data_IF_258774469082
#
_entry.id   IF_258774469082
#
_cell.length_a   1.000
_cell.length_b   1.000
_cell.length_c   1.000
_cell.angle_alpha   90.00
_cell.angle_beta   90.00
_cell.angle_gamma   90.00
#
_symmetry.space_group_name_H-M   'P 1'
#
loop_
_entity.id
_entity.type
_entity.pdbx_description
1 polymer ?
#
# COMPACT_ATOMS: atom_id res chain seq x y z
N UNK A 1 -3.87 73.75 5.76
CA UNK A 1 -2.95 74.15 4.38
C UNK A 1 -3.55 73.31 3.02
N UNK A 2 -4.87 73.57 2.92
CA UNK A 2 -5.78 74.03 2.18
C UNK A 2 -6.29 73.66 0.77
N UNK A 3 -7.39 73.05 0.77
CA UNK A 3 -8.61 73.25 0.69
C UNK A 3 -8.88 73.32 -0.87
N UNK A 4 -9.94 72.53 -1.26
CA UNK A 4 -11.53 72.20 -1.81
C UNK A 4 -10.87 72.90 -3.66
N UNK A 5 -11.90 72.57 -4.17
CA UNK A 5 -13.00 72.70 -4.99
C UNK A 5 -14.35 71.70 -5.19
N UNK A 6 -15.56 72.09 -4.99
CA UNK A 6 -17.36 71.30 -5.19
C UNK A 6 -17.30 71.07 -6.70
N UNK A 7 -17.85 70.57 -6.81
CA UNK A 7 -19.52 70.91 -7.39
C UNK A 7 -20.56 70.19 -6.83
N UNK A 8 -21.50 70.31 -6.85
CA UNK A 8 -22.77 69.38 -6.39
C UNK A 8 -24.21 69.28 -7.25
N UNK A 9 -24.67 68.04 -7.53
CA UNK A 9 -26.66 68.72 -7.98
C UNK A 9 -26.78 67.19 -7.72
N UNK A 10 -28.35 66.86 -6.67
CA UNK A 10 -28.61 65.78 -6.27
C UNK A 10 -29.51 65.33 -7.05
N UNK A 11 -30.44 64.59 -7.52
CA UNK A 11 -31.44 63.93 -7.82
C UNK A 11 -31.96 62.84 -6.77
N UNK A 12 -33.25 63.02 -5.55
CA UNK A 12 -34.15 62.05 -5.05
C UNK A 12 -34.77 60.85 -6.21
N UNK A 13 -34.75 59.74 -5.36
CA UNK A 13 -35.84 58.97 -5.46
C UNK A 13 -35.96 57.51 -5.16
N UNK A 14 -37.04 56.71 -4.50
CA UNK A 14 -37.80 55.76 -3.63
C UNK A 14 -36.63 54.67 -2.93
N UNK A 15 -37.38 54.54 -2.20
CA UNK A 15 -37.10 53.47 -0.64
C UNK A 15 -38.22 52.47 -1.39
N UNK A 16 -37.54 51.28 -2.17
CA UNK A 16 -37.70 50.05 -2.54
C UNK A 16 -37.43 49.14 -1.45
N UNK A 17 -38.48 48.60 -0.18
CA UNK A 17 -37.91 47.73 0.75
C UNK A 17 -38.33 46.34 -0.16
N UNK A 18 -37.66 45.97 -0.71
CA UNK A 18 -37.61 44.39 -1.45
C UNK A 18 -37.57 43.64 -0.58
N UNK A 19 -38.22 42.85 0.44
CA UNK A 19 -37.98 41.62 1.17
C UNK A 19 -37.49 40.54 0.17
N UNK A 20 -36.39 40.30 -0.27
CA UNK A 20 -35.88 39.01 -0.58
C UNK A 20 -35.95 38.11 1.03
N UNK A 21 -36.71 36.83 0.25
CA UNK A 21 -36.76 36.06 1.33
C UNK A 21 -35.31 35.41 0.21
N UNK A 22 -34.72 35.33 1.30
CA UNK A 22 -33.08 34.09 1.26
C UNK A 22 -33.75 32.76 1.37
N UNK A 23 -34.16 32.26 0.31
CA UNK A 23 -34.40 30.63 0.34
C UNK A 23 -32.94 29.98 0.59
N UNK A 24 -32.81 29.95 1.90
CA UNK A 24 -31.82 29.37 2.65
C UNK A 24 -32.10 27.87 2.01
N UNK A 25 -31.08 27.69 0.75
CA UNK A 25 -30.99 26.24 -0.25
C UNK A 25 -30.61 25.31 1.21
N UNK A 26 -30.88 24.36 1.46
CA UNK A 26 -30.09 23.56 2.41
C UNK A 26 -28.66 23.17 1.73
N UNK A 27 -27.84 23.29 2.50
CA UNK A 27 -26.47 23.16 1.80
C UNK A 27 -26.37 21.81 1.85
N UNK A 28 -26.66 21.47 0.83
CA UNK A 28 -26.17 19.97 -0.13
C UNK A 28 -24.89 19.95 0.61
N UNK A 29 -24.41 19.11 1.70
CA UNK A 29 -22.96 18.33 2.12
C UNK A 29 -22.51 18.10 0.61
N UNK A 30 -21.79 18.40 0.14
CA UNK A 30 -20.75 18.46 -1.14
C UNK A 30 -20.06 17.17 -0.62
N UNK A 31 -20.66 16.15 -1.27
CA UNK A 31 -20.37 14.86 -1.33
C UNK A 31 -18.72 14.59 -1.21
N UNK A 32 -17.87 14.22 -0.45
CA UNK A 32 -16.29 14.73 -0.28
C UNK A 32 -15.96 13.81 -1.14
N UNK A 33 -15.17 14.16 -2.38
CA UNK A 33 -14.36 13.65 -3.56
C UNK A 33 -13.32 12.50 -2.88
N UNK A 34 -13.68 11.56 -2.99
CA UNK A 34 -12.56 10.60 -2.25
C UNK A 34 -11.19 10.46 -2.68
N UNK A 35 -10.63 10.80 -3.79
CA UNK A 35 -9.70 11.09 -4.24
C UNK A 35 -8.94 11.82 -3.79
N UNK A 36 -9.93 13.15 -4.26
CA UNK A 36 -9.36 14.58 -3.70
C UNK A 36 -8.99 14.42 -2.01
N UNK A 37 -9.60 13.66 -1.33
CA UNK A 37 -8.91 13.54 -0.12
C UNK A 37 -7.86 12.60 0.51
N UNK A 38 -8.06 11.78 -0.43
CA UNK A 38 -6.63 11.15 -0.72
C UNK A 38 -5.05 11.92 -1.09
N UNK A 39 -5.69 12.57 -1.70
CA UNK A 39 -4.41 13.46 -2.50
C UNK A 39 -4.07 14.48 -1.15
N UNK A 40 -4.71 15.18 -0.36
CA UNK A 40 -4.91 15.62 0.61
C UNK A 40 -4.12 15.12 1.87
N UNK A 41 -4.65 14.20 2.28
CA UNK A 41 -3.72 13.31 3.09
C UNK A 41 -2.14 12.59 2.87
N UNK A 42 -2.37 12.09 1.76
CA UNK A 42 -0.88 11.69 1.41
C UNK A 42 -0.58 11.86 -0.53
N UNK A 43 -0.24 12.83 -0.39
CA UNK A 43 0.18 13.42 -1.70
C UNK A 43 0.53 12.15 -2.38
N UNK A 44 1.79 11.25 -2.10
CA UNK A 44 2.73 10.62 -2.73
C UNK A 44 1.71 9.84 -3.11
N UNK A 45 0.72 8.81 -2.14
CA UNK A 45 0.14 8.07 -2.83
C UNK A 45 -0.61 8.12 -4.15
N UNK A 46 -0.79 9.51 -4.20
CA UNK A 46 -1.58 9.33 -5.53
C UNK A 46 -0.76 9.98 -6.81
N UNK A 47 0.51 10.50 -6.17
CA UNK A 47 1.61 10.52 -7.61
C UNK A 47 2.47 9.30 -7.55
N UNK A 48 2.01 8.24 -6.57
CA UNK A 48 2.66 6.79 -7.20
C UNK A 48 1.77 5.69 -7.49
N UNK A 49 0.83 6.24 -8.24
CA UNK A 49 -0.14 5.09 -8.68
C UNK A 49 0.20 5.13 -9.84
N UNK A 50 -0.13 3.32 -10.14
CA UNK A 50 0.41 2.79 -11.46
C UNK A 50 -0.43 3.53 -12.65
N UNK A 51 0.28 3.81 -13.61
CA UNK A 51 -0.75 4.30 -15.47
C UNK A 51 -1.32 2.48 -15.83
N UNK A 52 -2.08 2.04 -14.93
CA UNK A 52 -2.76 0.56 -16.00
C UNK A 52 -4.39 0.71 -16.24
N UNK A 53 -4.81 0.28 -17.17
CA UNK A 53 -6.14 0.19 -17.46
C UNK A 53 -7.03 -0.02 -16.46
N UNK A 54 -7.79 0.73 -16.36
CA UNK A 54 -9.05 0.79 -15.22
C UNK A 54 -10.22 1.12 -15.35
N UNK A 55 -11.81 -0.13 -15.10
CA UNK A 55 -13.06 0.11 -15.65
C UNK A 55 -13.79 -0.06 -13.96
N UNK A 56 -14.97 0.35 -14.28
CA UNK A 56 -15.78 0.04 -13.35
C UNK A 56 -16.93 -1.36 -14.02
N UNK A 57 -16.67 -1.96 -14.94
CA UNK A 57 -17.24 -2.47 -15.58
C UNK A 57 -16.63 -3.94 -15.99
N UNK A 58 -17.38 -5.11 -15.65
CA UNK A 58 -17.01 -6.57 -15.67
C UNK A 58 -16.46 -6.83 -14.84
N UNK A 59 -15.58 -7.92 -14.38
CA UNK A 59 -15.08 -8.66 -13.24
C UNK A 59 -13.99 -8.04 -12.04
N UNK A 60 -13.08 -7.15 -13.16
CA UNK A 60 -11.74 -6.82 -12.54
C UNK A 60 -11.55 -5.49 -12.79
N UNK A 61 -11.99 -4.50 -11.95
CA UNK A 61 -11.52 -2.94 -12.02
C UNK A 61 -10.09 -2.93 -12.48
N UNK A 62 -9.05 -3.39 -11.97
CA UNK A 62 -7.68 -3.51 -12.38
C UNK A 62 -7.17 -4.83 -12.44
N UNK A 63 -6.59 -5.44 -13.82
CA UNK A 63 -5.54 -6.44 -13.57
C UNK A 63 -4.65 -6.17 -14.17
N UNK A 64 -3.23 -6.50 -13.21
CA UNK A 64 -2.11 -6.19 -14.31
C UNK A 64 -1.09 -6.46 -13.39
N UNK A 65 0.25 -7.31 -14.37
CA UNK A 65 1.55 -7.39 -13.67
C UNK A 65 2.16 -5.76 -13.63
N UNK A 66 2.82 -5.83 -12.43
CA UNK A 66 3.58 -4.77 -12.02
C UNK A 66 4.75 -4.48 -11.31
N UNK A 67 6.06 -4.79 -11.79
CA UNK A 67 7.08 -5.15 -10.92
C UNK A 67 7.25 -6.82 -10.58
N UNK A 68 6.50 -7.74 -11.56
CA UNK A 68 6.51 -8.91 -11.41
C UNK A 68 5.43 -9.38 -10.29
N UNK A 69 4.52 -8.84 -9.64
CA UNK A 69 3.35 -9.04 -9.16
C UNK A 69 2.13 -8.68 -9.71
N UNK A 70 1.16 -9.94 -9.92
CA UNK A 70 0.35 -10.01 -10.19
C UNK A 70 -0.99 -9.28 -9.43
N UNK A 71 -1.58 -7.92 -9.72
CA UNK A 71 -2.28 -7.15 -8.79
C UNK A 71 -3.73 -7.28 -9.35
N UNK A 72 -4.51 -7.50 -9.12
CA UNK A 72 -6.10 -7.47 -9.25
C UNK A 72 -6.59 -6.74 -8.20
N UNK A 73 -7.85 -6.11 -8.94
CA UNK A 73 -8.58 -5.44 -7.89
C UNK A 73 -9.98 -5.32 -8.58
N UNK A 74 -10.59 -6.22 -7.77
CA UNK A 74 -12.33 -6.50 -8.50
C UNK A 74 -13.54 -5.69 -8.78
N UNK A 75 -14.18 -5.38 -9.45
CA UNK A 75 -15.47 -4.66 -10.00
C UNK A 75 -16.10 -4.80 -8.29
N UNK A 76 -16.75 -6.02 -8.16
CA UNK A 76 -17.72 -6.34 -6.59
C UNK A 76 -16.66 -6.48 -5.91
N UNK A 77 -16.47 -5.35 -4.67
CA UNK A 77 -15.44 -5.39 -3.47
C UNK A 77 -15.10 -6.41 -2.79
N UNK A 78 -17.02 -7.49 -3.06
CA UNK A 78 -16.99 -9.01 -2.01
C UNK A 78 -16.00 -9.41 -2.47
N UNK A 79 -15.24 -9.64 -3.76
CA UNK A 79 -14.39 -10.73 -4.66
C UNK A 79 -13.03 -10.44 -3.44
N UNK A 80 -12.65 -9.18 -2.75
CA UNK A 80 -11.70 -8.52 -2.09
C UNK A 80 -10.10 -8.31 -3.18
N UNK A 81 -9.09 -7.55 -2.75
CA UNK A 81 -7.77 -7.19 -3.64
C UNK A 81 -6.94 -8.96 -3.76
N UNK A 82 -7.01 -9.31 -5.02
CA UNK A 82 -5.67 -10.24 -5.06
C UNK A 82 -3.98 -9.82 -5.88
N UNK A 83 -3.09 -10.08 -4.16
CA UNK A 83 -1.47 -9.69 -4.69
C UNK A 83 -0.73 -10.59 -5.07
N UNK A 84 -0.33 -11.39 -5.64
CA UNK A 84 0.58 -12.58 -6.08
C UNK A 84 1.44 -12.65 -7.12
N UNK A 85 2.23 -14.27 -7.54
CA UNK A 85 2.59 -14.11 -8.67
C UNK A 85 2.61 -15.80 -8.52
N UNK A 86 2.33 -16.54 -9.55
CA UNK A 86 2.00 -17.45 -10.19
C UNK A 86 1.02 -18.24 -9.11
N UNK A 87 1.00 -18.92 -8.27
CA UNK A 87 0.59 -20.04 -6.94
C UNK A 87 1.04 -19.40 -5.69
N UNK A 88 1.57 -18.26 -5.44
CA UNK A 88 1.58 -17.24 -4.12
C UNK A 88 0.90 -16.53 -4.44
N UNK A 89 -0.33 -16.27 -4.03
CA UNK A 89 -1.45 -15.42 -3.70
C UNK A 89 -2.14 -14.78 -2.67
N UNK A 90 -1.85 -13.78 -2.28
CA UNK A 90 -2.50 -13.17 -1.02
C UNK A 90 -3.89 -12.50 -1.50
N UNK A 91 -5.46 -12.79 -0.87
CA UNK A 91 -6.37 -12.30 -1.31
C UNK A 91 -7.00 -10.93 -0.05
N UNK A 92 -6.77 -9.85 -0.04
CA UNK A 92 -7.07 -9.19 1.01
C UNK A 92 -8.88 -8.60 0.70
N UNK A 93 -9.65 -9.02 1.50
CA UNK A 93 -11.08 -8.51 1.73
C UNK A 93 -11.08 -6.78 2.21
N UNK A 94 -12.32 -6.55 1.65
CA UNK A 94 -12.14 -5.02 1.76
C UNK A 94 -13.34 -4.41 3.37
N UNK A 95 -13.49 -3.45 3.90
CA UNK A 95 -14.04 -3.43 5.07
C UNK A 95 -15.58 -2.80 4.37
N UNK A 96 -16.43 -3.91 4.77
CA UNK A 96 -17.91 -3.45 4.42
C UNK A 96 -18.41 -3.83 3.47
N UNK A 97 -17.57 -4.65 2.50
CA UNK A 97 -17.45 -5.46 1.16
C UNK A 97 -19.17 -5.80 0.78
N UNK A 98 -19.43 -6.52 1.89
CA UNK A 98 -21.35 -6.82 1.48
C UNK A 98 -22.12 -5.48 0.98
N UNK A 99 -21.92 -4.43 1.62
CA UNK A 99 -22.93 -3.51 1.88
C UNK A 99 -21.78 -2.59 0.82
N UNK A 100 -21.05 -2.49 0.54
CA UNK A 100 -19.94 -1.55 -0.75
C UNK A 100 -21.08 -1.54 -1.94
N UNK A 101 -21.36 0.29 -2.86
CA UNK A 101 -21.16 -0.02 -4.05
C UNK A 101 -20.11 -0.59 -5.14
N UNK A 102 -20.40 -1.13 -6.17
CA UNK A 102 -19.24 -1.86 -6.84
C UNK A 102 -18.73 -0.65 -7.45
N UNK A 103 -16.88 -1.14 -7.90
CA UNK A 103 -15.78 0.13 -8.02
C UNK A 103 -16.33 1.03 -8.95
N UNK A 104 -15.77 2.68 -8.56
CA UNK A 104 -16.05 3.62 -9.24
C UNK A 104 -14.70 4.34 -9.44
N UNK A 105 -14.60 4.55 -10.97
CA UNK A 105 -13.14 4.88 -11.24
C UNK A 105 -12.80 6.22 -11.00
N UNK A 106 -11.56 6.19 -10.62
CA UNK A 106 -11.22 7.73 -10.06
C UNK A 106 -10.32 8.30 -10.94
N UNK A 107 -9.48 7.24 -11.31
CA UNK A 107 -8.26 7.46 -12.53
C UNK A 107 -7.68 6.09 -12.88
N UNK A 108 -6.91 6.33 -13.94
CA UNK A 108 -6.24 5.26 -13.82
C UNK A 108 -5.01 4.72 -12.99
N UNK A 109 -5.17 3.32 -12.48
CA UNK A 109 -4.68 2.70 -11.31
C UNK A 109 -5.35 2.92 -9.63
N UNK A 110 -6.34 3.74 -9.60
CA UNK A 110 -7.66 3.66 -8.72
C UNK A 110 -8.95 4.08 -8.38
N UNK A 111 -9.09 3.50 -7.94
CA UNK A 111 -11.34 2.96 -7.92
C UNK A 111 -11.41 3.46 -6.39
N UNK A 112 -12.45 3.36 -6.40
CA UNK A 112 -13.02 3.61 -4.84
C UNK A 112 -14.65 2.91 -4.52
N UNK A 113 -14.90 2.25 -3.53
CA UNK A 113 -16.18 1.98 -2.89
C UNK A 113 -17.02 2.53 -2.20
N UNK A 114 -18.03 3.09 -2.07
CA UNK A 114 -19.17 3.99 -1.25
C UNK A 114 -19.38 2.46 -0.24
N UNK A 115 -18.96 3.02 1.13
CA UNK A 115 -19.38 1.60 2.14
C UNK A 115 -20.63 1.43 2.28
N UNK A 116 -21.39 2.84 1.86
CA UNK A 116 -22.61 2.72 2.56
C UNK A 116 -22.88 3.55 3.91
N UNK A 117 -22.04 3.76 4.68
CA UNK A 117 -21.61 4.03 5.72
C UNK A 117 -20.98 5.18 6.37
N UNK A 118 -21.14 5.95 5.41
CA UNK A 118 -19.86 7.88 5.81
C UNK A 118 -18.71 6.95 5.95
N UNK A 119 -18.50 5.92 5.22
CA UNK A 119 -16.68 5.71 4.50
C UNK A 119 -16.85 5.20 3.54
N UNK A 120 -15.58 5.37 2.56
CA UNK A 120 -14.93 5.24 1.13
C UNK A 120 -13.96 3.98 1.12
N UNK A 121 -13.68 3.18 0.93
CA UNK A 121 -12.38 2.40 0.66
C UNK A 121 -12.23 2.61 -0.80
N UNK A 122 -11.03 3.32 -0.92
CA UNK A 122 -10.08 3.52 -2.30
C UNK A 122 -8.93 3.28 -2.39
N UNK A 123 -8.35 2.01 -2.89
CA UNK A 123 -7.50 1.15 -3.19
C UNK A 123 -6.66 1.70 -4.45
N UNK A 124 -5.48 2.20 -4.21
CA UNK A 124 -4.85 2.71 -5.04
C UNK A 124 -3.07 1.66 -6.01
N UNK A 125 -3.08 1.02 -6.59
CA UNK A 125 -2.37 0.49 -7.34
C UNK A 125 -1.12 1.44 -7.33
N UNK A 126 0.03 0.72 -7.13
CA UNK A 126 1.32 1.65 -6.83
C UNK A 126 2.19 1.03 -7.91
N UNK A 127 2.81 1.81 -8.66
CA UNK A 127 4.42 1.72 -9.76
C UNK A 127 5.03 0.35 -9.49
N UNK A 128 5.11 -0.21 -7.97
CA UNK A 128 5.99 -0.89 -7.33
C UNK A 128 5.39 -2.45 -7.32
N UNK A 129 3.90 -2.65 -7.69
CA UNK A 129 2.86 -3.52 -7.54
C UNK A 129 2.82 -3.88 -6.29
N UNK A 130 2.70 -2.95 -5.35
CA UNK A 130 2.00 -2.83 -4.11
C UNK A 130 0.13 -1.97 -4.02
N UNK A 131 -0.28 -1.88 -3.27
CA UNK A 131 -1.71 -1.59 -3.20
C UNK A 131 -1.47 -0.82 -1.48
N UNK A 132 -2.23 0.61 -1.63
CA UNK A 132 -2.30 1.12 -0.73
C UNK A 132 -4.45 1.06 -0.42
N UNK A 133 -4.25 0.52 0.08
CA UNK A 133 -6.09 0.94 0.25
C UNK A 133 -6.37 1.46 1.34
N UNK A 134 -6.31 3.17 1.35
CA UNK A 134 -6.93 3.88 1.82
C UNK A 134 -8.64 4.09 2.43
N UNK A 135 -8.81 4.18 3.45
CA UNK A 135 -10.22 4.49 3.87
C UNK A 135 -10.42 6.46 4.09
N UNK A 136 -11.31 6.65 3.44
CA UNK A 136 -12.13 8.09 3.51
C UNK A 136 -13.17 7.82 4.84
N UNK A 137 -12.96 8.49 5.56
CA UNK A 137 -13.63 8.98 6.71
C UNK A 137 -14.84 9.99 6.69
N UNK A 138 -16.11 10.29 6.13
CA UNK A 138 -16.63 11.28 5.98
C UNK A 138 -17.08 12.36 7.20
N UNK A 139 -17.70 11.88 8.08
CA UNK A 139 -17.86 12.30 9.07
C UNK A 139 -18.06 11.58 10.59
N UNK A 140 -18.37 11.92 11.71
CA UNK A 140 -18.00 11.32 13.20
C UNK A 140 -19.31 10.36 13.09
N UNK A 141 -20.23 10.04 12.17
CA UNK A 141 -21.00 9.08 11.75
C UNK A 141 -20.55 7.54 11.40
N UNK A 142 -19.86 7.45 11.14
CA UNK A 142 -19.02 6.45 10.30
C UNK A 142 -18.79 6.00 11.05
N UNK A 143 -18.09 4.57 10.89
CA UNK A 143 -17.69 3.27 11.78
C UNK A 143 -16.46 4.09 12.53
N UNK A 144 -15.73 3.46 13.07
CA UNK A 144 -14.21 3.41 13.54
C UNK A 144 -13.02 2.27 13.56
N UNK A 145 -13.60 0.71 13.27
CA UNK A 145 -13.23 -0.12 13.15
C UNK A 145 -13.68 -0.59 11.29
N UNK A 146 -12.33 -1.37 11.10
CA UNK A 146 -12.43 -1.48 9.14
C UNK A 146 -11.43 -2.84 9.64
N UNK A 147 -12.34 -3.97 9.48
CA UNK A 147 -11.88 -5.14 9.12
C UNK A 147 -11.66 -5.53 7.36
N UNK A 148 -10.13 -5.99 7.38
CA UNK A 148 -9.49 -6.69 6.47
C UNK A 148 -9.19 -8.27 6.58
N UNK A 149 -10.35 -8.86 5.93
CA UNK A 149 -9.81 -10.44 5.98
C UNK A 149 -8.82 -10.88 4.78
N UNK A 150 -7.46 -11.57 5.94
CA UNK A 150 -6.57 -11.93 5.21
C UNK A 150 -6.68 -13.24 4.83
N UNK A 151 -6.81 -13.48 3.62
CA UNK A 151 -6.33 -15.01 2.89
C UNK A 151 -5.05 -15.66 2.32
N UNK A 152 -4.43 -16.38 2.93
CA UNK A 152 -3.24 -16.46 2.84
C UNK A 152 -3.11 -17.62 2.66
N UNK A 153 -1.81 -18.37 1.68
CA UNK A 153 -1.16 -19.64 1.74
C UNK A 153 -1.33 -20.52 2.93
N UNK A 154 -1.08 -21.71 2.60
CA UNK A 154 -1.21 -22.12 3.60
C UNK A 154 0.02 -22.84 4.00
N UNK A 155 0.15 -22.46 5.79
CA UNK A 155 0.79 -22.79 6.76
C UNK A 155 1.43 -21.27 6.74
N UNK A 156 1.11 -19.75 5.94
CA UNK A 156 1.31 -18.72 6.29
C UNK A 156 0.26 -18.68 7.67
N UNK A 157 0.74 -17.17 8.34
CA UNK A 157 -0.41 -16.79 9.17
C UNK A 157 0.12 -15.43 9.05
N UNK A 158 -0.60 -14.06 9.67
CA UNK A 158 -0.87 -12.82 9.88
C UNK A 158 -0.48 -12.71 11.10
N UNK A 159 0.22 -11.80 12.07
CA UNK A 159 0.72 -11.37 12.77
C UNK A 159 0.61 -9.93 12.71
N UNK A 160 0.50 -9.21 14.31
CA UNK A 160 1.01 -8.06 14.35
C UNK A 160 3.10 -7.82 15.33
N UNK A 161 3.21 -6.85 14.66
CA UNK A 161 4.59 -6.72 15.15
C UNK A 161 5.31 -5.32 15.86
N UNK A 162 6.10 -5.77 16.98
CA UNK A 162 6.19 -4.70 17.99
C UNK A 162 6.49 -2.88 17.51
N UNK A 163 6.58 -2.95 16.24
CA UNK A 163 6.21 -1.44 15.78
C UNK A 163 5.10 -0.86 15.73
N UNK A 164 3.92 -1.90 15.76
CA UNK A 164 2.51 -1.29 15.09
C UNK A 164 2.07 -2.06 14.01
N UNK A 165 2.94 -2.33 12.57
CA UNK A 165 3.06 -3.11 11.60
C UNK A 165 2.20 -4.19 11.55
N UNK A 166 1.94 -4.67 10.43
CA UNK A 166 1.70 -6.42 10.62
C UNK A 166 2.20 -7.17 9.42
N UNK A 167 2.56 -8.06 9.43
CA UNK A 167 3.14 -9.34 8.32
C UNK A 167 2.06 -10.57 8.45
N UNK A 168 2.38 -10.94 6.89
CA UNK A 168 2.22 -12.40 7.04
C UNK A 168 3.43 -13.28 6.96
N UNK A 169 3.19 -14.17 7.53
CA UNK A 169 4.88 -14.96 7.62
C UNK A 169 4.40 -16.16 7.42
N UNK A 170 5.51 -16.91 6.68
CA UNK A 170 5.97 -17.89 6.18
C UNK A 170 6.57 -18.89 7.68
N UNK A 171 6.02 -20.56 7.46
CA UNK A 171 6.56 -21.16 8.94
C UNK A 171 8.12 -21.42 9.34
N UNK A 172 8.88 -20.99 8.25
CA UNK A 172 10.16 -20.85 8.25
C UNK A 172 10.52 -19.06 8.97
N UNK A 173 9.23 -18.47 9.07
CA UNK A 173 9.56 -17.04 10.01
C UNK A 173 10.08 -16.02 9.28
N UNK A 174 9.40 -16.14 7.43
CA UNK A 174 9.82 -14.70 6.94
C UNK A 174 8.74 -13.71 6.35
N UNK A 175 8.58 -12.99 6.42
CA UNK A 175 7.42 -12.31 5.83
C UNK A 175 7.47 -12.31 4.41
N UNK A 176 6.23 -12.78 4.14
CA UNK A 176 5.61 -12.83 2.77
C UNK A 176 5.21 -11.44 2.44
N UNK A 177 4.12 -10.79 3.35
CA UNK A 177 3.83 -9.47 2.93
C UNK A 177 3.73 -8.73 4.21
N UNK A 178 4.24 -7.17 3.58
CA UNK A 178 4.21 -6.33 4.95
C UNK A 178 2.66 -5.87 5.21
N UNK A 179 2.35 -5.24 6.20
CA UNK A 179 1.48 -3.70 6.08
C UNK A 179 2.47 -3.19 7.18
N UNK A 180 2.59 -1.71 6.51
CA UNK A 180 3.20 -0.69 7.15
C UNK A 180 2.57 -0.08 8.64
N UNK A 181 2.73 0.20 9.33
CA UNK A 181 2.24 0.75 10.75
C UNK A 181 1.26 1.48 10.04
N UNK A 182 0.12 1.38 11.03
CA UNK A 182 -1.22 2.52 10.59
C UNK A 182 -0.49 3.99 10.92
N UNK A 183 -1.67 4.61 10.10
CA UNK A 183 -1.52 5.90 10.15
C UNK A 183 -3.42 6.63 9.54
N UNK A 184 -3.40 7.76 10.53
CA UNK A 184 -4.60 8.51 10.03
C UNK A 184 -4.24 9.76 10.17
N UNK A 185 -4.86 10.74 9.08
CA UNK A 185 -4.67 12.55 8.95
C UNK A 185 -6.40 12.66 8.78
N UNK A 186 -6.40 13.82 10.10
CA UNK A 186 -7.44 14.62 9.49
C UNK A 186 -7.89 15.92 8.56
N UNK A 187 -8.96 16.38 8.43
CA UNK A 187 -8.65 17.33 7.11
C UNK A 187 -8.10 18.47 6.95
N UNK A 188 -6.84 18.70 8.27
CA UNK A 188 -6.18 20.34 8.40
C UNK A 188 -4.51 19.01 8.47
N UNK A 189 -4.99 17.69 7.65
CA UNK A 189 -3.28 17.02 7.65
C UNK A 189 -2.68 16.97 9.33
N UNK A 190 -3.77 16.77 10.37
CA UNK A 190 -3.39 16.68 11.75
C UNK A 190 -3.63 15.36 12.07
N UNK A 191 -2.88 14.21 13.08
CA UNK A 191 -2.80 13.20 13.06
C UNK A 191 -3.77 12.62 14.07
N UNK A 192 -4.40 11.75 13.65
CA UNK A 192 -5.67 10.92 14.74
C UNK A 192 -5.12 9.94 15.13
N UNK A 193 -5.00 9.59 16.45
CA UNK A 193 -4.82 7.81 17.05
C UNK A 193 -5.27 6.36 16.09
N UNK A 194 -3.85 6.07 15.76
CA UNK A 194 -4.64 5.09 15.40
C UNK A 194 -3.84 3.62 15.61
N UNK A 195 -4.56 2.18 15.95
CA UNK A 195 -3.89 1.36 15.28
C UNK A 195 -4.17 -0.10 14.75
N UNK A 196 -3.58 -0.95 14.96
CA UNK A 196 -3.93 -2.21 14.46
C UNK A 196 -3.95 -3.45 15.25
N UNK A 197 -5.40 -4.46 15.11
CA UNK A 197 -5.34 -5.51 15.83
C UNK A 197 -5.54 -6.96 15.13
N UNK A 198 -5.09 -7.95 15.67
CA UNK A 198 -4.76 -9.36 14.82
C UNK A 198 -5.96 -10.11 15.54
N UNK A 199 -7.24 -10.43 14.84
CA UNK A 199 -7.93 -11.49 15.18
C UNK A 199 -7.89 -12.32 14.13
N UNK A 200 -7.33 -13.82 14.49
CA UNK A 200 -7.02 -14.74 13.28
C UNK A 200 -6.60 -14.82 11.97
N UNK A 201 -7.44 -14.57 11.06
CA UNK A 201 -6.89 -13.82 9.71
C UNK A 201 -7.33 -12.50 9.32
N UNK A 202 -8.12 -12.23 10.37
CA UNK A 202 -8.05 -10.61 10.31
C UNK A 202 -7.53 -9.93 10.58
N UNK A 203 -7.14 -8.05 9.79
CA UNK A 203 -6.58 -7.49 10.11
C UNK A 203 -7.76 -5.98 10.41
N UNK A 204 -7.70 -5.76 11.49
CA UNK A 204 -8.99 -4.24 12.06
C UNK A 204 -7.92 -3.03 12.21
N UNK A 205 -8.21 -2.14 11.20
CA UNK A 205 -7.32 -1.20 12.00
C UNK A 205 -8.56 -0.44 12.57
N UNK A 206 -7.97 0.08 13.67
CA UNK A 206 -9.06 1.04 14.75
C UNK A 206 -8.61 2.49 14.59
N UNK A 207 -9.65 3.49 14.46
CA UNK A 207 -9.31 4.81 14.61
C UNK A 207 -10.32 5.46 15.61
N UNK A 208 -9.54 6.35 16.27
CA UNK A 208 -9.75 7.04 17.43
C UNK A 208 -10.22 8.48 16.91
N UNK A 209 -11.14 8.99 16.49
CA UNK A 209 -11.67 10.21 15.86
C UNK A 209 -12.70 10.23 17.32
N UNK A 210 -13.00 12.18 17.15
CA UNK A 210 -14.19 12.22 17.77
C UNK A 210 -14.85 13.24 17.24
N UNK A 211 -16.09 13.26 17.34
CA UNK A 211 -16.99 14.48 16.90
C UNK A 211 -16.44 15.65 16.39
N UNK A 212 -15.71 15.58 17.61
CA UNK A 212 -15.09 17.57 17.02
C UNK A 212 -13.55 17.43 15.99
N UNK A 213 -13.07 16.28 15.59
CA UNK A 213 -12.29 16.08 14.36
C UNK A 213 -12.67 16.52 13.10
N UNK A 214 -11.58 17.08 12.17
CA UNK A 214 -12.38 17.60 11.20
C UNK A 214 -11.92 16.75 9.96
N UNK A 215 -13.13 16.35 9.70
CA UNK A 215 -13.79 15.77 8.68
C UNK A 215 -12.90 16.11 7.14
N UNK A 216 -13.23 15.10 6.01
CA UNK A 216 -12.58 13.90 6.18
C UNK A 216 -11.51 13.23 6.72
N UNK A 217 -11.30 12.28 7.50
CA UNK A 217 -10.50 11.43 8.06
C UNK A 217 -9.98 10.64 7.13
N UNK A 218 -8.78 10.48 6.57
CA UNK A 218 -8.32 9.28 6.09
C UNK A 218 -7.34 8.66 6.78
N UNK A 219 -7.30 7.43 6.48
CA UNK A 219 -6.35 6.08 7.48
C UNK A 219 -6.37 5.14 5.84
N UNK A 220 -5.04 4.70 6.41
CA UNK A 220 -4.05 3.70 5.64
C UNK A 220 -3.55 2.64 6.27
N UNK A 221 -3.87 1.34 5.51
CA UNK A 221 -3.08 -0.12 5.42
C UNK A 221 -2.27 0.53 3.96
N UNK A 222 -1.09 0.47 4.00
CA UNK A 222 -0.26 0.21 2.93
C UNK A 222 -0.04 -1.04 2.75
N UNK A 223 -0.07 -2.02 2.12
CA UNK A 223 0.00 -3.02 1.46
C UNK A 223 1.20 -3.26 0.95
N UNK A 224 2.02 -4.33 1.18
CA UNK A 224 3.66 -4.34 0.37
C UNK A 224 3.75 -5.98 0.23
N UNK A 225 3.57 -6.51 -0.74
CA UNK A 225 3.79 -7.50 -1.30
C UNK A 225 5.31 -8.50 -1.45
N UNK A 226 6.22 -8.49 -0.23
CA UNK A 226 7.50 -9.00 -0.46
C UNK A 226 7.68 -10.27 -1.41
N UNK A 227 7.45 -9.50 -2.41
CA UNK A 227 7.86 -10.83 -3.52
C UNK A 227 9.34 -11.31 -3.69
N UNK A 228 9.95 -10.75 -3.01
CA UNK A 228 11.48 -10.48 -3.29
C UNK A 228 11.82 -11.84 -2.09
N UNK A 229 11.45 -12.21 -1.03
CA UNK A 229 10.87 -13.36 -0.15
C UNK A 229 12.57 -12.74 0.77
N UNK A 230 13.11 -14.00 0.81
CA UNK A 230 14.47 -13.95 1.50
C UNK A 230 15.50 -12.96 0.78
N UNK A 231 16.09 -11.68 1.24
CA UNK A 231 17.73 -11.28 0.92
C UNK A 231 18.63 -11.49 1.64
N UNK A 232 20.12 -11.97 1.09
CA UNK A 232 21.26 -11.81 1.89
C UNK A 232 22.11 -11.59 0.86
N UNK A 233 22.38 -10.34 2.01
CA UNK A 233 23.84 -9.91 1.50
C UNK A 233 24.95 -10.24 1.96
N UNK A 234 26.02 -10.27 1.42
CA UNK A 234 27.08 -10.99 1.28
C UNK A 234 28.56 -9.96 1.93
N UNK A 235 29.10 -9.79 2.54
CA UNK A 235 29.83 -8.53 3.10
C UNK A 235 31.07 -8.61 2.09
N UNK A 236 31.97 -8.00 2.05
CA UNK A 236 33.35 -7.63 0.86
C UNK A 236 33.65 -8.79 1.03
N UNK A 237 34.59 -9.62 2.37
CA UNK A 237 35.06 -10.90 2.36
C UNK A 237 34.67 -12.02 2.11
N UNK A 238 33.07 -12.25 2.61
CA UNK A 238 32.31 -13.68 1.89
C UNK A 238 31.85 -13.40 0.23
N UNK A 239 31.81 -12.30 -0.09
CA UNK A 239 31.73 -11.85 -1.78
C UNK A 239 33.38 -12.09 -2.08
N UNK A 240 34.12 -12.09 -1.82
CA UNK A 240 35.49 -12.72 -2.33
C UNK A 240 35.50 -14.14 -2.22
N UNK A 241 35.77 -14.36 -1.26
CA UNK A 241 35.90 -16.07 -0.90
C UNK A 241 34.43 -17.05 -1.90
N UNK A 242 33.18 -16.45 -2.35
CA UNK A 242 32.32 -16.68 -3.21
C UNK A 242 32.60 -16.73 -4.65
N UNK A 243 33.66 -15.79 -5.29
CA UNK A 243 34.16 -15.75 -6.15
C UNK A 243 35.13 -16.82 -6.52
N UNK A 244 35.95 -17.37 -5.20
CA UNK A 244 36.90 -18.22 -5.46
C UNK A 244 36.55 -20.06 -5.15
N UNK A 245 35.58 -19.57 -5.53
CA UNK A 245 34.46 -21.44 -5.39
C UNK A 245 34.78 -21.58 -7.08
N UNK A 246 34.83 -23.35 -6.92
CA UNK A 246 35.26 -24.11 -8.24
C UNK A 246 33.92 -25.13 -8.42
N UNK A 247 33.37 -25.47 -7.20
CA UNK A 247 32.44 -26.52 -7.51
C UNK A 247 31.18 -26.29 -6.33
N UNK A 248 29.83 -26.78 -7.05
CA UNK A 248 28.80 -26.52 -6.67
C UNK A 248 28.31 -26.82 -4.49
N UNK A 249 29.51 -27.70 -5.30
CA UNK A 249 29.28 -28.37 -3.45
C UNK A 249 29.99 -27.27 -2.21
N UNK A 250 31.25 -26.17 -2.60
CA UNK A 250 31.70 -25.23 -1.96
C UNK A 250 30.75 -24.19 -1.35
N UNK A 251 30.27 -23.76 -2.56
CA UNK A 251 29.38 -22.78 -2.37
C UNK A 251 27.91 -23.27 -1.35
N UNK A 252 27.12 -24.25 -2.03
CA UNK A 252 25.73 -24.94 -1.62
C UNK A 252 26.74 -24.66 0.19
N UNK A 253 27.40 -25.07 0.76
CA UNK A 253 28.03 -25.50 1.86
C UNK A 253 28.27 -24.04 2.88
N UNK A 254 29.10 -23.28 1.57
CA UNK A 254 28.98 -21.75 2.42
C UNK A 254 27.53 -21.31 2.49
N UNK A 255 26.59 -21.42 1.67
CA UNK A 255 25.72 -20.58 1.25
C UNK A 255 24.72 -21.16 2.84
N UNK A 256 24.69 -22.06 2.35
CA UNK A 256 24.02 -22.93 4.40
C UNK A 256 24.67 -22.84 5.30
N UNK A 257 26.12 -22.30 5.55
CA UNK A 257 26.73 -22.17 6.56
C UNK A 257 26.52 -20.89 7.11
N UNK A 258 26.39 -19.75 6.25
CA UNK A 258 26.02 -17.94 6.25
C UNK A 258 24.59 -18.00 7.24
N UNK A 259 23.33 -19.11 6.21
CA UNK A 259 22.15 -18.83 6.78
C UNK A 259 21.97 -18.92 8.15
N UNK A 260 22.69 -19.99 8.94
CA UNK A 260 21.85 -20.60 10.12
C UNK A 260 20.73 -20.92 10.22
N UNK A 261 20.45 -22.01 11.07
CA UNK A 261 19.42 -22.72 11.44
C UNK A 261 18.26 -23.34 10.06
N UNK A 262 17.23 -23.61 9.98
CA UNK A 262 16.08 -24.17 9.38
C UNK A 262 16.01 -23.33 8.06
N UNK A 263 16.37 -21.99 7.91
CA UNK A 263 17.08 -20.82 7.17
C UNK A 263 17.80 -21.38 5.78
N UNK A 264 19.03 -22.02 6.19
CA UNK A 264 19.93 -22.83 5.35
C UNK A 264 19.28 -23.54 4.51
N UNK A 265 18.41 -24.29 4.86
CA UNK A 265 18.12 -25.42 3.71
C UNK A 265 17.37 -25.10 2.59
N UNK A 266 16.02 -23.88 2.64
CA UNK A 266 15.43 -22.79 1.75
C UNK A 266 16.81 -22.12 0.63
N UNK A 267 17.82 -21.46 0.95
CA UNK A 267 18.67 -20.85 0.46
C UNK A 267 19.63 -21.67 -0.11
N UNK A 268 20.25 -22.83 0.32
CA UNK A 268 20.91 -23.80 -0.12
C UNK A 268 19.65 -24.52 -1.20
N UNK A 269 18.29 -24.52 -1.21
CA UNK A 269 17.67 -25.21 -2.81
C UNK A 269 17.43 -24.08 -3.53
N UNK A 270 17.26 -22.35 -2.99
CA UNK A 270 17.55 -21.67 -3.84
C UNK A 270 18.76 -21.01 -4.66
N UNK A 271 20.31 -21.45 -4.72
CA UNK A 271 21.14 -21.41 -4.67
C UNK A 271 21.39 -22.11 -6.23
N UNK A 272 21.23 -23.75 -5.49
CA UNK A 272 21.13 -24.87 -6.61
C UNK A 272 20.29 -24.62 -8.16
N UNK A 273 19.02 -24.07 -7.58
CA UNK A 273 18.41 -23.61 -9.11
C UNK A 273 18.74 -22.57 -9.59
N UNK A 274 19.21 -21.57 -9.50
CA UNK A 274 20.14 -19.86 -10.27
C UNK A 274 21.32 -21.02 -10.93
N UNK A 275 22.19 -21.65 -10.43
CA UNK A 275 23.62 -22.42 -10.82
C UNK A 275 24.49 -21.81 -10.12
N UNK A 276 25.38 -22.46 -9.99
CA UNK A 276 26.52 -21.89 -9.23
C UNK A 276 27.32 -21.17 -10.02
N UNK A 277 27.48 -21.46 -11.83
CA UNK A 277 28.40 -21.22 -12.11
C UNK A 277 28.24 -19.58 -12.53
N UNK A 278 26.69 -18.95 -11.98
CA UNK A 278 25.81 -17.97 -12.73
C UNK A 278 26.36 -17.22 -10.72
N UNK A 279 26.45 -17.55 -9.76
CA UNK A 279 26.69 -17.49 -8.56
C UNK A 279 27.94 -16.78 -8.78
N UNK A 280 28.72 -17.97 -8.36
CA UNK A 280 30.56 -17.13 -8.99
C UNK A 280 30.71 -16.38 -9.90
N UNK A 281 30.01 -16.00 -10.79
CA UNK A 281 30.41 -15.10 -12.02
C UNK A 281 29.97 -13.36 -11.58
N UNK A 282 28.83 -13.32 -10.80
CA UNK A 282 28.08 -12.19 -10.20
C UNK A 282 28.99 -11.94 -8.90
N UNK A 283 29.47 -12.76 -8.05
CA UNK A 283 30.34 -12.69 -7.24
C UNK A 283 31.54 -11.99 -7.54
N UNK A 284 32.36 -12.69 -8.39
CA UNK A 284 33.82 -12.30 -9.10
C UNK A 284 33.50 -10.74 -9.87
N UNK A 285 32.07 -10.60 -10.48
CA UNK A 285 32.01 -9.12 -10.92
C UNK A 285 31.90 -8.28 -9.74
N UNK A 286 30.88 -8.71 -9.38
CA UNK A 286 30.96 -7.55 -7.40
C UNK A 286 32.02 -7.33 -6.44
N UNK A 287 32.79 -8.17 -6.57
CA UNK A 287 33.90 -8.19 -6.15
C UNK A 287 34.93 -7.17 -6.72
N UNK A 288 35.01 -7.63 -8.55
CA UNK A 288 36.08 -6.28 -9.35
C UNK A 288 35.60 -5.46 -9.06
N UNK A 289 34.35 -4.56 -9.11
CA UNK A 289 33.50 -3.26 -8.75
C UNK A 289 33.92 -2.60 -7.59
N UNK A 290 34.57 -3.38 -6.47
CA UNK A 290 34.29 -3.09 -5.21
C UNK A 290 33.21 -3.53 -4.51
N UNK A 291 32.08 -3.65 -4.68
CA UNK A 291 30.75 -3.90 -4.61
C UNK A 291 30.31 -5.21 -3.60
N UNK A 292 29.65 -5.39 -3.10
CA UNK A 292 29.04 -6.83 -2.47
C UNK A 292 27.98 -7.05 -2.84
N UNK A 293 27.53 -9.32 -3.17
CA UNK A 293 26.99 -10.16 -3.72
C UNK A 293 25.58 -9.31 -2.65
N UNK A 294 24.32 -9.46 -3.72
CA UNK A 294 22.99 -9.92 -2.78
C UNK A 294 22.16 -10.79 -3.31
N UNK A 295 21.91 -12.09 -2.74
CA UNK A 295 21.10 -12.98 -2.99
C UNK A 295 19.86 -12.73 -2.75
N UNK A 296 18.69 -12.87 -3.99
CA UNK A 296 17.54 -12.51 -3.31
C UNK A 296 16.57 -13.36 -3.67
N UNK A 297 16.01 -13.79 -3.16
CA UNK A 297 14.72 -15.67 -2.74
C UNK A 297 14.27 -14.93 -3.01
N UNK A 298 12.47 -14.97 -4.49
CA UNK A 298 11.65 -14.80 -4.25
C UNK A 298 10.82 -15.72 -3.49
N UNK A 299 9.58 -15.57 -2.92
CA UNK A 299 8.46 -16.82 -2.78
C UNK A 299 8.42 -17.62 -4.22
N UNK A 300 8.30 -16.92 -5.29
CA UNK A 300 7.88 -18.01 -6.62
C UNK A 300 8.96 -17.31 -7.33
N UNK A 301 9.31 -17.64 -8.29
CA UNK A 301 9.96 -17.71 -9.34
C UNK A 301 11.91 -18.07 -8.91
N UNK A 302 12.46 -18.25 -9.58
CA UNK A 302 14.37 -18.02 -10.13
C UNK A 302 14.82 -17.34 -8.61
N UNK A 303 15.42 -17.48 -7.99
CA UNK A 303 16.53 -16.46 -7.10
C UNK A 303 17.29 -15.68 -7.74
N UNK A 304 17.61 -14.29 -7.55
CA UNK A 304 18.24 -13.25 -8.40
C UNK A 304 19.05 -13.16 -7.63
N UNK A 305 19.67 -12.25 -8.06
CA UNK A 305 21.68 -11.68 -8.24
C UNK A 305 21.20 -10.56 -8.29
N UNK A 306 22.22 -9.60 -7.34
CA UNK A 306 22.28 -7.96 -7.42
C UNK A 306 23.83 -8.04 -7.18
N UNK A 307 24.39 -6.80 -7.60
CA UNK A 307 25.63 -6.36 -7.19
C UNK A 307 25.30 -5.00 -6.06
N UNK A 308 25.59 -4.82 -5.06
CA UNK A 308 24.96 -3.58 -3.98
C UNK A 308 26.05 -3.46 -3.29
N UNK A 309 25.71 -1.51 -3.11
CA UNK A 309 27.25 -0.73 -2.30
C UNK A 309 27.63 -1.66 -1.04
N UNK A 310 28.52 -2.11 -0.83
CA UNK A 310 28.71 -2.52 0.39
C UNK A 310 28.59 -1.06 1.30
#
# INVERSE_FOLDING_TARGET
MDVRKLISAGIAIACAVGVALVGVTPANAAETDPMAAVAAASPDTVANAASVPTTDTGTDAVAAAIAGTDVTVPVDPAAGISLGSGSQVVSIGLPFARNAGDASVQKSGVVSYDNNNGSTTVPVVQRDGNVQINTVIEDASAPKRYDYPISVPAGQHLQLNEDGSASVVTPDGVPSLAVAAPWAKDANGNAVLTHYEVQGSALTQVIDFAATTVFPVVADPSVTWLWWGRTITYNKSETRHMADFTSDAQALSFACAIAGGVAGAAVCGGIAAIGLHIVATAARNAAKAGRCMQLNFPYVGPGLIYDVKC
#
